data_IF_977626586686
#
_entry.id   IF_977626586686
#
_cell.length_a   1.000
_cell.length_b   1.000
_cell.length_c   1.000
_cell.angle_alpha   90.00
_cell.angle_beta   90.00
_cell.angle_gamma   90.00
#
_symmetry.space_group_name_H-M   'P 1'
#
loop_
_entity.id
_entity.type
_entity.pdbx_description
1 polymer ?
#
# COMPACT_ATOMS: atom_id res chain seq x y z
N UNK A 1 -32.50 -19.16 3.19
CA UNK A 1 -32.76 -18.01 4.32
C UNK A 1 -31.03 -17.58 4.15
N UNK A 2 -30.04 -18.75 3.88
CA UNK A 2 -28.63 -17.59 3.60
C UNK A 2 -28.61 -16.89 2.87
N UNK A 3 -29.15 -16.53 1.83
CA UNK A 3 -29.61 -15.82 0.33
C UNK A 3 -29.60 -14.23 0.97
N UNK A 4 -30.69 -14.43 1.74
CA UNK A 4 -31.24 -12.89 2.76
C UNK A 4 -30.41 -12.74 3.84
N UNK A 5 -29.95 -13.31 4.75
CA UNK A 5 -28.73 -12.91 5.71
C UNK A 5 -27.83 -12.31 5.26
N UNK A 6 -27.18 -12.74 4.11
CA UNK A 6 -25.51 -12.56 3.64
C UNK A 6 -26.08 -11.43 2.90
N UNK A 7 -26.70 -11.24 1.93
CA UNK A 7 -27.09 -10.34 0.85
C UNK A 7 -27.59 -8.99 1.75
N UNK A 8 -27.79 -8.84 2.55
CA UNK A 8 -28.61 -7.46 2.80
C UNK A 8 -26.78 -6.59 3.56
N UNK A 9 -26.32 -7.72 4.40
CA UNK A 9 -25.16 -7.47 5.21
C UNK A 9 -23.72 -6.56 3.88
N UNK A 10 -24.30 -7.68 2.82
CA UNK A 10 -22.87 -7.60 1.85
C UNK A 10 -22.98 -5.50 1.08
N UNK A 11 -24.68 -5.68 1.05
CA UNK A 11 -25.14 -4.61 0.06
C UNK A 11 -24.57 -3.23 0.84
N UNK A 12 -25.43 -3.06 1.91
CA UNK A 12 -24.69 -2.34 2.83
C UNK A 12 -23.13 -1.93 2.70
N UNK A 13 -22.39 -2.63 2.99
CA UNK A 13 -21.01 -2.66 3.21
C UNK A 13 -20.90 -2.26 1.73
N UNK A 14 -20.87 -3.13 0.52
CA UNK A 14 -20.57 -2.28 -0.47
C UNK A 14 -21.14 -1.15 -0.69
N UNK A 15 -21.54 -0.41 -0.48
CA UNK A 15 -22.64 0.73 -0.65
C UNK A 15 -21.71 1.61 -0.20
N UNK A 16 -21.30 1.38 1.53
CA UNK A 16 -20.28 2.17 2.26
C UNK A 16 -19.07 2.14 1.89
N UNK A 17 -18.29 1.10 1.46
CA UNK A 17 -17.33 1.67 1.10
C UNK A 17 -16.87 1.98 -0.59
N UNK A 18 -17.61 1.54 -1.35
CA UNK A 18 -18.10 2.43 -2.09
C UNK A 18 -18.03 3.98 -2.42
N UNK A 19 -18.68 4.50 -1.11
CA UNK A 19 -18.76 5.85 -0.87
C UNK A 19 -17.49 6.13 -0.54
N UNK A 20 -16.36 5.62 0.07
CA UNK A 20 -15.29 5.79 0.46
C UNK A 20 -14.12 5.69 -0.77
N UNK A 21 -14.63 5.18 -1.57
CA UNK A 21 -13.79 4.68 -2.62
C UNK A 21 -13.66 6.17 -3.56
N UNK A 22 -12.17 6.37 -4.13
CA UNK A 22 -12.62 7.31 -5.04
C UNK A 22 -13.53 6.87 -6.00
N UNK A 23 -14.37 8.14 -6.78
CA UNK A 23 -15.29 8.15 -7.61
C UNK A 23 -14.98 7.06 -8.92
N UNK A 24 -15.64 6.55 -9.05
CA UNK A 24 -15.86 5.02 -10.32
C UNK A 24 -14.47 3.83 -10.20
N UNK A 25 -14.56 3.63 -8.54
CA UNK A 25 -14.28 2.40 -8.32
C UNK A 25 -15.34 1.89 -7.70
N UNK A 26 -16.57 1.37 -8.47
CA UNK A 26 -18.06 1.27 -7.58
C UNK A 26 -18.23 -0.01 -7.25
N UNK A 27 -17.13 -1.08 -7.68
CA UNK A 27 -17.21 -2.64 -7.54
C UNK A 27 -16.32 -3.32 -6.52
N UNK A 28 -16.70 -3.54 -5.49
CA UNK A 28 -15.62 -4.16 -4.54
C UNK A 28 -15.54 -5.96 -4.60
N UNK A 29 -14.98 -6.58 -4.26
CA UNK A 29 -14.60 -8.11 -4.64
C UNK A 29 -14.12 -8.18 -3.07
N UNK A 30 -14.47 -9.23 -1.83
CA UNK A 30 -13.85 -9.58 -0.50
C UNK A 30 -13.05 -10.31 -0.91
N UNK A 31 -12.11 -10.26 0.08
CA UNK A 31 -11.32 -11.37 0.74
C UNK A 31 -10.43 -11.70 1.89
N UNK A 32 -9.83 -12.75 2.04
CA UNK A 32 -9.47 -12.30 3.64
C UNK A 32 -8.55 -12.05 3.99
N UNK A 33 -7.50 -11.37 3.12
CA UNK A 33 -6.02 -10.96 3.39
C UNK A 33 -5.59 -9.56 2.52
N UNK A 34 -4.78 -9.10 2.21
CA UNK A 34 -4.25 -7.87 1.45
C UNK A 34 -3.22 -8.99 0.55
N UNK A 35 -2.58 -10.10 0.88
CA UNK A 35 -2.26 -11.28 -0.32
C UNK A 35 -3.17 -11.43 -0.74
N UNK A 36 -4.44 -11.78 -0.57
CA UNK A 36 -5.16 -12.51 -1.07
C UNK A 36 -5.71 -11.02 -2.35
N UNK A 37 -6.15 -9.98 -1.70
CA UNK A 37 -7.03 -8.96 -2.77
C UNK A 37 -5.35 -8.50 -3.52
N UNK A 38 -4.07 -8.70 -3.20
CA UNK A 38 -3.16 -8.62 -4.38
C UNK A 38 -3.09 -9.62 -5.46
N UNK A 39 -3.28 -11.16 -5.23
CA UNK A 39 -3.78 -11.99 -6.23
C UNK A 39 -5.07 -11.69 -6.98
N UNK A 40 -5.90 -11.70 -6.21
CA UNK A 40 -6.84 -11.06 -6.92
C UNK A 40 -6.88 -10.15 -8.04
N UNK A 41 -6.61 -9.03 -7.41
CA UNK A 41 -6.27 -7.87 -8.90
C UNK A 41 -5.28 -8.07 -9.65
N UNK A 42 -4.13 -8.59 -9.54
CA UNK A 42 -3.62 -9.66 -10.90
C UNK A 42 -3.66 -10.53 -11.52
N UNK A 43 -5.29 -11.52 -11.07
CA UNK A 43 -5.70 -12.14 -11.63
C UNK A 43 -6.90 -11.62 -12.35
N UNK A 44 -7.50 -10.64 -11.33
CA UNK A 44 -8.61 -9.58 -12.62
C UNK A 44 -7.91 -8.61 -13.72
N UNK A 45 -6.70 -8.26 -13.74
CA UNK A 45 -5.99 -7.52 -14.29
C UNK A 45 -5.90 -8.35 -15.98
N UNK A 46 -5.23 -9.70 -15.96
CA UNK A 46 -5.03 -10.50 -16.64
C UNK A 46 -6.17 -11.40 -17.55
N UNK A 47 -7.53 -10.98 -16.44
CA UNK A 47 -8.71 -11.84 -17.14
C UNK A 47 -9.82 -10.87 -17.68
N UNK A 48 -9.29 -9.33 -17.19
CA UNK A 48 -10.00 -8.44 -17.94
C UNK A 48 -9.15 -8.04 -19.41
N UNK A 49 -8.20 -8.14 -19.94
CA UNK A 49 -7.33 -8.33 -20.99
C UNK A 49 -8.44 -9.64 -21.70
N UNK A 50 -7.84 -10.65 -21.42
CA UNK A 50 -8.72 -11.62 -21.74
C UNK A 50 -9.95 -11.82 -22.38
N UNK A 51 -10.66 -10.98 -21.27
CA UNK A 51 -12.61 -10.88 -21.95
C UNK A 51 -12.64 -9.83 -22.80
N UNK A 52 -11.65 -8.64 -23.25
CA UNK A 52 -11.60 -8.02 -24.52
C UNK A 52 -10.92 -8.69 -25.34
N UNK A 53 -10.41 -9.80 -25.49
CA UNK A 53 -9.90 -10.12 -26.44
C UNK A 53 -8.49 -10.26 -26.81
N UNK A 54 -8.10 -9.56 -25.45
CA UNK A 54 -6.33 -8.59 -25.92
C UNK A 54 -5.56 -9.91 -24.76
N UNK A 55 -5.62 -11.24 -25.14
CA UNK A 55 -5.37 -11.93 -24.20
C UNK A 55 -3.96 -12.31 -24.15
N UNK A 56 -2.74 -11.68 -25.06
CA UNK A 56 -1.74 -11.30 -25.10
C UNK A 56 -1.17 -10.25 -23.80
N UNK A 57 -2.20 -9.66 -23.66
CA UNK A 57 -1.89 -8.91 -22.51
C UNK A 57 -1.50 -9.30 -20.89
N UNK A 58 -0.38 -10.20 -20.51
CA UNK A 58 -0.52 -10.99 -19.66
C UNK A 58 1.07 -10.32 -18.37
N UNK A 59 1.82 -9.87 -18.91
CA UNK A 59 2.66 -9.16 -18.09
C UNK A 59 2.43 -8.25 -17.19
N UNK A 60 2.94 -8.42 -15.79
CA UNK A 60 2.94 -7.69 -15.23
C UNK A 60 4.00 -6.94 -14.24
N UNK A 61 3.91 -5.14 -14.11
CA UNK A 61 4.82 -4.90 -13.55
C UNK A 61 4.69 -4.19 -12.42
N UNK A 62 5.84 -4.40 -11.52
CA UNK A 62 6.23 -3.79 -10.08
C UNK A 62 7.10 -3.19 -9.54
N UNK A 63 7.50 -2.82 -8.43
CA UNK A 63 8.36 -1.93 -8.11
C UNK A 63 9.07 -2.48 -7.23
N UNK A 64 11.02 -2.04 -7.27
CA UNK A 64 12.02 -2.66 -6.68
C UNK A 64 11.35 -1.84 -5.43
N UNK A 65 11.85 -2.85 -4.10
CA UNK A 65 11.27 -2.50 -2.73
C UNK A 65 9.38 -2.32 -2.50
N UNK A 66 8.91 -3.08 -3.75
CA UNK A 66 7.49 -3.19 -3.07
C UNK A 66 7.10 -4.32 -2.37
N UNK A 67 5.99 -3.86 -1.66
CA UNK A 67 5.41 -5.05 -0.52
C UNK A 67 4.47 -5.33 -0.85
N UNK A 68 3.58 -6.52 -1.43
CA UNK A 68 2.34 -7.22 -2.17
C UNK A 68 1.91 -8.37 -1.75
N UNK A 69 2.63 -8.71 -0.12
CA UNK A 69 2.14 -9.73 0.18
C UNK A 69 2.68 -10.98 0.28
N UNK A 70 2.23 -12.34 0.40
CA UNK A 70 3.10 -13.30 0.80
C UNK A 70 3.09 -14.52 -0.72
N UNK A 71 1.49 -14.47 -1.38
CA UNK A 71 1.80 -14.98 -2.19
C UNK A 71 2.27 -15.00 -3.54
N UNK A 72 2.68 -15.91 -4.16
CA UNK A 72 3.26 -16.48 -5.43
C UNK A 72 2.93 -14.84 -6.69
N UNK A 73 1.84 -14.44 -6.70
CA UNK A 73 1.88 -13.26 -7.39
C UNK A 73 2.82 -12.19 -6.66
N UNK A 74 1.99 -12.01 -5.59
CA UNK A 74 2.41 -10.71 -4.50
C UNK A 74 4.06 -10.74 -4.44
N UNK A 75 4.68 -11.67 -4.28
CA UNK A 75 6.33 -11.55 -3.94
C UNK A 75 6.81 -11.86 -5.17
N UNK A 76 5.99 -12.37 -6.55
CA UNK A 76 6.42 -11.89 -7.90
C UNK A 76 6.63 -10.48 -8.16
N UNK A 77 5.23 -9.72 -8.21
CA UNK A 77 5.24 -8.15 -8.35
C UNK A 77 6.25 -7.82 -7.40
N UNK A 78 6.47 -7.78 -5.77
CA UNK A 78 7.07 -7.45 -5.14
C UNK A 78 8.53 -7.80 -5.24
N UNK A 79 9.54 -6.34 -4.36
CA UNK A 79 10.46 -6.00 -4.98
C UNK A 79 11.30 -6.51 -3.37
N UNK A 80 11.22 -7.10 -2.67
CA UNK A 80 12.00 -7.26 -1.31
C UNK A 80 12.51 -8.54 -1.80
N UNK A 81 14.07 -8.41 -1.31
CA UNK A 81 14.74 -9.83 -1.75
C UNK A 81 14.51 -11.24 -1.12
N UNK A 82 14.26 -10.30 0.74
CA UNK A 82 14.17 -11.29 1.87
C UNK A 82 13.01 -12.48 1.75
N UNK A 83 11.52 -11.45 0.83
CA UNK A 83 10.40 -12.69 0.80
C UNK A 83 10.91 -13.18 -0.57
N UNK A 84 11.60 -13.53 -1.39
CA UNK A 84 11.74 -13.98 -2.42
C UNK A 84 12.60 -15.29 -2.66
N UNK A 85 13.77 -15.09 -2.08
CA UNK A 85 15.38 -15.49 -2.41
C UNK A 85 15.43 -17.15 -1.77
N UNK A 86 13.77 -17.78 -0.76
CA UNK A 86 13.52 -18.79 -0.66
C UNK A 86 12.91 -20.13 -1.31
N UNK A 87 12.30 -19.09 -2.06
CA UNK A 87 11.29 -19.72 -2.81
C UNK A 87 11.24 -20.01 -4.45
N UNK A 88 12.53 -19.50 -5.32
CA UNK A 88 13.16 -19.89 -6.38
C UNK A 88 12.05 -19.38 -7.16
N UNK A 89 11.20 -20.47 -8.21
CA UNK A 89 10.55 -20.08 -9.06
C UNK A 89 9.78 -18.89 -8.90
N UNK A 90 9.37 -17.60 -9.66
CA UNK A 90 8.75 -16.91 -9.84
C UNK A 90 7.63 -16.65 -10.73
N UNK A 91 6.62 -16.17 -10.95
CA UNK A 91 5.49 -15.91 -12.37
C UNK A 91 6.86 -14.99 -13.30
N UNK A 92 6.39 -16.14 -14.29
CA UNK A 92 7.03 -15.45 -15.83
C UNK A 92 6.23 -14.37 -15.88
N UNK A 93 7.08 -13.31 -16.40
CA UNK A 93 6.50 -12.11 -17.27
C UNK A 93 6.36 -11.21 -16.11
N UNK A 94 6.95 -11.15 -15.34
CA UNK A 94 7.19 -10.03 -14.30
C UNK A 94 8.02 -8.87 -14.06
N UNK A 95 8.07 -7.86 -14.62
CA UNK A 95 9.08 -6.84 -14.58
C UNK A 95 9.18 -6.08 -13.41
N UNK A 96 10.54 -5.61 -12.89
CA UNK A 96 10.29 -3.87 -11.86
C UNK A 96 10.51 -3.06 -12.38
N UNK A 97 9.51 -1.87 -12.29
CA UNK A 97 10.56 -0.60 -12.00
C UNK A 97 11.57 -0.63 -11.21
N UNK A 98 12.50 0.26 -11.30
CA UNK A 98 13.47 0.98 -10.19
C UNK A 98 12.79 1.54 -8.61
N UNK A 99 12.89 1.71 -7.82
CA UNK A 99 12.73 2.43 -6.71
C UNK A 99 12.42 3.83 -6.83
N UNK A 100 11.74 4.72 -5.87
CA UNK A 100 12.16 5.97 -5.81
C UNK A 100 12.33 6.72 -4.98
N UNK A 101 13.41 6.22 -3.85
CA UNK A 101 14.30 6.45 -2.88
C UNK A 101 15.78 6.92 -3.39
N UNK A 102 15.51 8.14 -3.01
CA UNK A 102 17.29 8.51 -3.29
C UNK A 102 17.56 9.68 -2.62
N UNK A 103 18.04 9.21 -1.28
CA UNK A 103 18.44 10.28 -0.26
C UNK A 103 19.89 11.06 -0.88
N UNK A 104 20.53 10.91 -1.94
CA UNK A 104 21.20 12.10 -2.26
C UNK A 104 20.78 13.28 -2.64
N UNK A 105 19.67 13.44 -3.05
CA UNK A 105 18.91 14.19 -3.70
C UNK A 105 17.51 14.88 -2.54
N UNK A 106 16.92 14.24 -2.02
CA UNK A 106 16.13 14.36 -1.21
C UNK A 106 15.96 13.82 0.39
N UNK A 107 17.02 13.56 1.08
CA UNK A 107 17.41 13.72 2.63
C UNK A 107 16.58 14.33 3.19
N UNK A 108 16.28 13.90 4.64
CA UNK A 108 15.05 14.98 5.04
C UNK A 108 14.04 16.15 4.49
N UNK A 109 13.34 14.75 3.57
CA UNK A 109 12.46 15.64 2.32
C UNK A 109 11.26 15.35 3.89
N UNK A 110 10.21 16.44 3.82
CA UNK A 110 8.99 17.18 4.29
C UNK A 110 8.23 16.53 3.74
N UNK A 111 7.21 15.16 3.52
CA UNK A 111 6.33 14.90 2.67
C UNK A 111 6.64 14.49 1.31
N UNK A 112 6.09 14.90 0.03
CA UNK A 112 6.42 14.59 -0.98
C UNK A 112 8.35 15.06 -1.17
N UNK A 113 9.08 13.95 -1.56
CA UNK A 113 10.31 14.74 -2.25
C UNK A 113 9.94 15.63 -3.39
N UNK A 114 10.74 16.44 -3.51
CA UNK A 114 10.90 17.20 -4.94
C UNK A 114 11.74 16.40 -6.23
N UNK A 115 12.52 15.64 -6.26
CA UNK A 115 13.31 15.34 -7.20
C UNK A 115 12.53 13.37 -7.38
N UNK A 116 12.14 13.08 -8.50
CA UNK A 116 12.60 11.73 -9.01
C UNK A 116 11.26 11.46 -10.02
N UNK A 117 10.29 12.57 -10.36
CA UNK A 117 9.37 12.14 -10.92
C UNK A 117 9.78 11.56 -12.28
N UNK A 118 10.84 11.62 -12.74
CA UNK A 118 11.39 11.13 -13.88
C UNK A 118 11.57 9.47 -13.49
N UNK A 119 11.89 8.96 -12.39
CA UNK A 119 11.92 7.54 -11.94
C UNK A 119 10.46 7.09 -12.36
N UNK A 120 9.43 7.36 -13.24
CA UNK A 120 8.31 6.98 -13.61
C UNK A 120 8.53 6.30 -15.07
N UNK A 121 9.78 7.20 -15.41
CA UNK A 121 9.91 6.87 -17.22
C UNK A 121 10.77 5.47 -17.21
N UNK A 122 10.80 4.74 -15.75
CA UNK A 122 11.69 3.61 -16.50
C UNK A 122 10.38 2.73 -16.74
N UNK A 123 9.06 2.86 -16.84
CA UNK A 123 8.40 2.24 -16.97
C UNK A 123 8.11 2.27 -18.73
N UNK A 124 8.30 3.43 -19.38
CA UNK A 124 8.48 3.20 -20.70
C UNK A 124 9.84 2.68 -20.95
N UNK A 125 10.61 2.77 -20.54
CA UNK A 125 11.51 1.85 -20.55
C UNK A 125 11.35 0.15 -20.97
N UNK A 126 10.80 -0.19 -20.03
CA UNK A 126 10.45 -1.83 -19.81
C UNK A 126 8.96 -1.58 -21.35
N UNK A 127 8.25 -1.61 -21.05
CA UNK A 127 7.48 -1.06 -22.20
C UNK A 127 8.19 -1.43 -23.61
N UNK A 128 9.14 -0.20 -23.87
CA UNK A 128 9.81 -0.95 -24.88
C UNK A 128 10.55 -1.80 -25.14
N UNK A 129 11.06 -2.41 -23.97
CA UNK A 129 11.98 -4.00 -23.78
C UNK A 129 10.51 -5.27 -24.34
N UNK A 130 9.51 -4.96 -23.83
CA UNK A 130 8.25 -5.98 -24.56
C UNK A 130 7.38 -6.14 -24.78
N UNK A 131 7.11 -4.75 -25.82
CA UNK A 131 5.71 -4.23 -26.26
C UNK A 131 4.89 -4.24 -25.19
N UNK A 132 3.97 -3.16 -25.32
CA UNK A 132 3.00 -2.48 -24.31
C UNK A 132 2.16 -2.79 -24.41
N UNK A 133 1.66 -3.48 -25.67
CA UNK A 133 0.58 -4.64 -25.73
C UNK A 133 0.60 -5.98 -25.41
N UNK A 134 1.84 -6.15 -24.45
CA UNK A 134 1.60 -7.37 -23.31
C UNK A 134 1.59 -7.33 -22.30
N UNK A 135 1.30 -6.08 -21.71
CA UNK A 135 1.41 -5.82 -20.40
C UNK A 135 0.32 -5.20 -20.02
N UNK A 136 -0.64 -5.99 -18.89
CA UNK A 136 -1.82 -5.85 -18.22
C UNK A 136 -1.54 -5.18 -17.16
N UNK A 137 -1.03 -5.15 -16.64
CA UNK A 137 -0.77 -4.16 -15.23
C UNK A 137 -0.04 -3.80 -14.62
N UNK A 138 0.26 -2.71 -13.93
CA UNK A 138 1.27 -2.07 -13.41
C UNK A 138 0.68 -1.67 -11.33
N UNK A 139 1.62 -2.29 -10.37
CA UNK A 139 0.83 -2.59 -9.00
C UNK A 139 2.40 -1.60 -8.15
N UNK A 140 1.80 -0.54 -7.70
CA UNK A 140 2.14 -0.02 -7.17
C UNK A 140 1.90 0.18 -5.45
N UNK A 141 2.72 0.65 -4.53
CA UNK A 141 2.09 0.75 -3.22
C UNK A 141 2.25 2.64 -3.52
N UNK A 142 1.22 3.50 -2.99
CA UNK A 142 1.76 5.22 -3.54
C UNK A 142 2.78 5.34 -2.11
N UNK A 143 2.82 5.06 -1.49
CA UNK A 143 4.16 4.70 -0.32
C UNK A 143 4.52 3.60 0.39
N UNK A 144 5.08 3.37 -0.58
CA UNK A 144 6.13 2.08 0.15
C UNK A 144 6.37 1.62 2.02
N UNK A 145 5.47 1.51 2.42
CA UNK A 145 5.63 1.80 4.07
C UNK A 145 6.46 0.30 4.26
N UNK A 146 6.27 -0.97 3.71
CA UNK A 146 7.00 -1.86 4.39
C UNK A 146 8.49 -1.86 4.59
N UNK A 147 9.06 -1.26 3.78
CA UNK A 147 10.05 -1.09 3.43
C UNK A 147 10.91 0.41 3.77
N UNK A 148 10.28 1.24 4.71
CA UNK A 148 10.79 1.97 5.20
C UNK A 148 10.44 3.72 4.58
N UNK A 149 9.23 3.41 4.61
CA UNK A 149 8.30 4.26 4.19
C UNK A 149 8.58 5.81 3.21
N UNK A 150 8.91 4.97 1.94
CA UNK A 150 9.48 5.33 0.49
C UNK A 150 8.11 6.04 0.21
N UNK A 151 8.10 7.50 0.26
CA UNK A 151 7.09 8.38 0.14
C UNK A 151 7.59 8.80 -1.28
N UNK A 152 6.71 8.93 -2.30
CA UNK A 152 6.72 9.10 -3.77
C UNK A 152 7.27 10.48 -4.16
N UNK A 153 8.20 10.68 -4.86
CA UNK A 153 8.13 12.32 -5.66
C UNK A 153 7.36 12.46 -6.00
N UNK A 154 6.98 14.30 -5.84
CA UNK A 154 5.94 14.87 -6.63
C UNK A 154 5.71 15.12 -8.01
N UNK A 155 4.59 14.40 -8.68
CA UNK A 155 4.59 14.40 -10.27
C UNK A 155 4.61 12.69 -10.14
N UNK A 156 5.26 11.89 -9.51
CA UNK A 156 5.80 10.50 -9.63
C UNK A 156 4.70 9.49 -10.04
N UNK A 157 3.80 9.74 -9.10
CA UNK A 157 2.12 8.76 -9.63
C UNK A 157 1.51 9.07 -10.36
N UNK A 158 1.25 10.79 -10.92
CA UNK A 158 0.61 11.29 -11.98
C UNK A 158 1.50 10.62 -13.46
N UNK A 159 3.08 10.62 -13.55
CA UNK A 159 3.31 9.88 -14.48
C UNK A 159 3.06 9.13 -14.71
N UNK A 160 2.60 8.13 -13.73
CA UNK A 160 2.65 6.57 -13.60
C UNK A 160 1.41 6.27 -14.28
N UNK A 161 0.37 7.27 -13.82
CA UNK A 161 -0.84 7.04 -14.70
C UNK A 161 -1.02 7.43 -16.12
N UNK A 162 -0.77 8.42 -16.59
CA UNK A 162 -0.29 9.17 -17.95
C UNK A 162 0.43 7.65 -18.71
N UNK A 163 1.61 7.38 -18.59
CA UNK A 163 2.08 6.18 -19.14
C UNK A 163 0.91 4.82 -18.94
N UNK A 164 0.52 4.62 -17.76
CA UNK A 164 -0.41 3.43 -18.44
C UNK A 164 -1.62 3.68 -18.83
N UNK A 165 -2.60 5.33 -18.73
CA UNK A 165 -2.95 5.60 -20.07
C UNK A 165 -2.79 5.87 -21.38
N UNK A 166 -2.26 5.66 -21.62
CA UNK A 166 -1.07 6.03 -23.31
C UNK A 166 -0.97 4.81 -23.85
N UNK A 167 -0.71 3.69 -22.93
CA UNK A 167 -0.66 2.16 -23.40
C UNK A 167 -1.66 1.34 -23.20
N UNK A 168 -2.57 2.15 -22.48
CA UNK A 168 -4.31 0.77 -22.09
C UNK A 168 -3.52 0.04 -20.89
N UNK A 169 -2.71 0.16 -20.30
CA UNK A 169 -2.34 -0.97 -19.07
C UNK A 169 -3.07 -0.23 -17.68
N UNK A 170 -3.47 -1.61 -16.94
CA UNK A 170 -4.42 -1.10 -16.30
C UNK A 170 -3.21 -0.31 -14.79
N UNK A 171 -3.27 0.37 -13.99
CA UNK A 171 -2.69 0.49 -12.95
C UNK A 171 -3.55 0.48 -11.29
N UNK A 172 -2.94 -0.45 -10.60
CA UNK A 172 -3.07 -0.75 -9.38
C UNK A 172 -2.33 -0.28 -7.92
N UNK A 173 -3.17 0.12 -7.45
CA UNK A 173 -2.88 0.85 -6.31
C UNK A 173 -2.48 0.05 -5.14
N UNK A 174 -1.64 -0.57 -4.28
CA UNK A 174 -1.78 -1.50 -2.95
C UNK A 174 -1.54 -0.44 -2.27
N UNK A 175 -2.97 -0.03 -1.22
CA UNK A 175 -3.41 0.47 -0.15
C UNK A 175 -3.53 0.00 1.05
N UNK A 176 -2.98 -1.24 1.02
CA UNK A 176 -3.16 -2.14 2.59
C UNK A 176 -3.08 -1.52 3.48
N UNK A 177 -1.70 -0.72 3.59
CA UNK A 177 -1.06 0.57 4.42
C UNK A 177 -1.61 1.91 4.65
N UNK A 178 -2.11 2.08 3.12
CA UNK A 178 -2.27 3.64 2.86
C UNK A 178 -4.04 4.05 3.37
N UNK A 179 -4.25 2.66 2.80
CA UNK A 179 -5.87 3.18 3.38
C UNK A 179 -6.41 3.24 4.40
N UNK A 180 -7.51 3.88 4.35
CA UNK A 180 -8.34 4.18 5.63
C UNK A 180 -7.88 5.23 6.73
N UNK A 181 -7.71 6.31 5.81
CA UNK A 181 -7.28 7.63 7.13
C UNK A 181 -5.87 7.56 6.99
N UNK A 182 -4.62 6.65 6.81
CA UNK A 182 -3.50 6.69 7.04
C UNK A 182 -2.82 8.37 6.67
N UNK A 183 -2.92 8.80 5.67
CA UNK A 183 -2.42 10.06 5.16
C UNK A 183 -3.50 11.24 5.35
N UNK A 184 -4.89 10.68 5.79
CA UNK A 184 -5.42 12.50 6.18
C UNK A 184 -6.67 12.25 5.15
N UNK A 185 -7.21 11.10 4.42
CA UNK A 185 -8.06 11.20 3.21
C UNK A 185 -8.47 9.09 3.23
N UNK A 186 -9.71 8.98 3.24
CA UNK A 186 -9.96 7.38 3.05
C UNK A 186 -8.69 6.86 2.16
N UNK A 187 -8.22 6.90 1.23
CA UNK A 187 -7.44 6.54 0.43
C UNK A 187 -6.26 6.99 -0.23
N UNK A 188 -5.10 6.63 -0.12
CA UNK A 188 -3.94 7.57 -0.72
C UNK A 188 -4.15 7.89 -2.17
N UNK A 189 -5.17 7.03 -3.32
CA UNK A 189 -5.43 7.89 -4.68
C UNK A 189 -6.19 9.35 -4.34
N UNK A 190 -6.92 8.96 -3.54
CA UNK A 190 -7.59 10.77 -3.15
C UNK A 190 -6.64 11.57 -2.80
N UNK A 191 -5.83 11.10 -1.70
CA UNK A 191 -4.96 12.15 -0.79
C UNK A 191 -4.05 12.94 -2.20
N UNK A 192 -3.64 11.79 -3.29
CA UNK A 192 -2.44 12.35 -4.05
C UNK A 192 -3.54 13.04 -5.76
N UNK A 193 -4.28 12.74 -5.45
CA UNK A 193 -5.57 12.97 -6.58
C UNK A 193 -5.00 12.17 -8.01
N UNK A 194 -4.90 10.90 -7.80
CA UNK A 194 -4.36 9.72 -8.73
C UNK A 194 -5.19 8.58 -8.62
N UNK A 195 -6.20 8.24 -9.59
CA UNK A 195 -7.46 7.34 -9.49
C UNK A 195 -6.57 6.28 -10.11
N UNK A 196 -6.30 4.96 -9.86
CA UNK A 196 -6.07 3.97 -10.20
C UNK A 196 -7.14 2.91 -10.29
N UNK A 197 -6.66 1.79 -11.57
CA UNK A 197 -8.18 1.11 -12.12
C UNK A 197 -8.82 0.22 -11.02
N UNK A 198 -7.68 -0.51 -10.16
CA UNK A 198 -8.07 -0.70 -9.32
C UNK A 198 -7.17 -0.62 -7.41
N UNK A 199 -8.41 -0.64 -7.19
CA UNK A 199 -7.18 -0.56 -5.12
C UNK A 199 -7.48 -2.08 -4.46
N UNK A 200 -6.20 -2.22 -3.78
CA UNK A 200 -6.09 -3.30 -3.20
C UNK A 200 -6.23 -2.75 -1.76
N UNK A 201 -6.87 -3.23 -0.80
CA UNK A 201 -7.18 -3.06 0.65
C UNK A 201 -7.15 -4.07 1.35
N UNK A 202 -6.87 -3.66 3.18
CA UNK A 202 -6.93 -5.03 4.20
C UNK A 202 -6.86 -3.74 5.10
N UNK A 203 -6.30 -4.34 6.49
CA UNK A 203 -6.15 -4.16 7.68
C UNK A 203 -7.01 -3.45 8.33
N UNK A 204 -6.73 -2.26 7.81
CA UNK A 204 -7.73 -0.80 8.52
C UNK A 204 -9.35 -0.88 7.95
N UNK A 205 -9.84 -2.05 7.15
CA UNK A 205 -10.94 -2.30 6.29
C UNK A 205 -11.67 -2.77 7.94
N UNK A 206 -10.85 -4.08 8.65
CA UNK A 206 -11.57 -3.97 9.81
C UNK A 206 -10.86 -3.90 11.19
N UNK A 207 -10.12 -2.89 11.05
CA UNK A 207 -8.84 -2.71 12.36
C UNK A 207 -8.35 -3.56 13.06
N UNK A 208 -7.93 -5.20 11.99
CA UNK A 208 -7.39 -6.18 12.79
C UNK A 208 -7.96 -6.55 13.15
N UNK A 209 -9.44 -6.61 13.81
CA UNK A 209 -10.32 -6.85 15.09
C UNK A 209 -10.74 -8.99 14.19
N UNK A 210 -11.02 -9.05 12.54
CA UNK A 210 -11.02 -10.11 11.92
C UNK A 210 -10.26 -10.01 10.38
N UNK A 211 -9.57 -11.23 10.02
CA UNK A 211 -9.16 -10.98 8.59
C UNK A 211 -10.00 -10.91 7.61
N UNK A 212 -9.90 -9.76 7.00
CA UNK A 212 -10.60 -9.48 5.41
C UNK A 212 -9.57 -8.70 5.02
N UNK A 213 -10.15 -8.82 3.38
CA UNK A 213 -9.60 -7.67 2.54
C UNK A 213 -10.65 -7.48 1.63
N UNK A 214 -10.15 -6.16 0.29
CA UNK A 214 -11.45 -5.66 -0.45
C UNK A 214 -10.22 -5.25 -1.61
N UNK A 215 -10.79 -5.65 -3.16
CA UNK A 215 -10.28 -5.40 -4.26
C UNK A 215 -11.74 -4.39 -4.67
N UNK A 216 -11.16 -2.92 -4.70
CA UNK A 216 -11.95 -2.12 -5.59
C UNK A 216 -11.44 -1.86 -7.03
N UNK A 217 -12.71 -1.98 -8.21
CA UNK A 217 -12.17 -1.98 -9.43
C UNK A 217 -13.36 -0.80 -9.94
N UNK A 218 -12.90 -0.13 -11.51
CA UNK A 218 -13.94 0.82 -11.68
C UNK A 218 -14.79 -0.02 -12.82
N UNK A 219 -15.84 0.32 -12.80
CA UNK A 219 -17.08 -0.06 -13.73
C UNK A 219 -16.79 -0.50 -15.19
N UNK A 220 -15.68 -0.27 -15.97
CA UNK A 220 -15.46 -0.64 -17.01
C UNK A 220 -14.37 -2.08 -16.86
N UNK A 221 -13.89 -2.13 -16.01
CA UNK A 221 -13.09 -3.51 -15.44
C UNK A 221 -14.85 -4.97 -15.24
N UNK A 222 -15.10 -4.16 -14.31
CA UNK A 222 -16.84 -4.96 -13.60
C UNK A 222 -17.17 -5.69 -15.42
N UNK A 223 -17.39 -4.23 -16.10
CA UNK A 223 -18.64 -4.69 -17.14
C UNK A 223 -18.15 -5.57 -18.00
N UNK A 224 -16.91 -5.71 -18.63
CA UNK A 224 -15.87 -6.34 -19.40
C UNK A 224 -16.20 -7.66 -18.90
N UNK A 225 -16.27 -8.43 -17.99
CA UNK A 225 -16.90 -9.83 -17.00
C UNK A 225 -18.24 -10.11 -17.29
N UNK A 226 -19.31 -9.08 -17.65
CA UNK A 226 -20.90 -9.17 -17.75
C UNK A 226 -21.37 -9.91 -18.80
N UNK A 227 -20.59 -9.83 -19.88
CA UNK A 227 -21.00 -10.41 -21.09
C UNK A 227 -20.61 -12.00 -21.17
N UNK A 228 -21.50 -12.53 -21.25
CA UNK A 228 -21.37 -14.20 -21.65
C UNK A 228 -22.80 -14.94 -21.67
N UNK A 229 -22.75 -16.30 -21.33
CA UNK A 229 -24.37 -17.10 -21.49
C UNK A 229 -24.65 -16.80 -19.87
N UNK A 230 -25.88 -16.70 -19.80
CA UNK A 230 -26.76 -16.17 -18.51
C UNK A 230 -26.11 -17.66 -17.40
N UNK A 231 -25.69 -18.79 -17.67
CA UNK A 231 -25.82 -20.17 -16.98
C UNK A 231 -24.52 -19.86 -16.18
N UNK A 232 -23.36 -19.33 -16.70
CA UNK A 232 -22.20 -19.48 -16.40
C UNK A 232 -21.94 -18.48 -15.44
N UNK A 233 -20.75 -18.71 -14.04
CA UNK A 233 -20.02 -17.86 -13.62
C UNK A 233 -19.27 -16.96 -14.42
N UNK A 234 -19.50 -15.19 -14.47
CA UNK A 234 -18.83 -14.49 -15.37
C UNK A 234 -17.39 -14.42 -14.86
N UNK A 235 -16.78 -14.65 -13.27
CA UNK A 235 -15.51 -14.37 -13.02
C UNK A 235 -15.44 -15.53 -12.41
N UNK A 236 -14.82 -17.13 -12.71
CA UNK A 236 -14.65 -17.26 -11.71
C UNK A 236 -13.56 -17.71 -10.47
N UNK A 237 -13.79 -16.93 -10.08
CA UNK A 237 -12.61 -16.69 -8.94
C UNK A 237 -13.42 -16.17 -7.05
N UNK A 238 -12.55 -16.51 -6.26
CA UNK A 238 -13.24 -16.02 -4.89
C UNK A 238 -12.44 -17.13 -3.87
N UNK A 239 -12.57 -16.83 -3.03
CA UNK A 239 -12.47 -17.75 -1.79
C UNK A 239 -13.34 -18.06 -0.36
N UNK A 240 -13.04 -19.33 0.11
CA UNK A 240 -14.59 -19.87 0.40
C UNK A 240 -14.44 -18.57 1.93
N UNK A 241 -13.87 -18.39 2.22
CA UNK A 241 -14.30 -17.04 3.50
C UNK A 241 -14.67 -15.70 2.83
N UNK A 242 -14.43 -15.47 1.42
CA UNK A 242 -15.06 -14.07 1.00
C UNK A 242 -16.46 -13.66 1.61
N UNK A 243 -16.22 -12.27 2.01
CA UNK A 243 -17.75 -11.94 3.04
C UNK A 243 -18.00 -12.75 3.68
N UNK A 244 -17.62 -13.34 4.66
CA UNK A 244 -17.46 -13.78 6.02
C UNK A 244 -18.35 -12.85 6.86
N UNK A 245 -19.42 -13.41 7.42
CA UNK A 245 -20.10 -12.41 8.16
C UNK A 245 -19.71 -11.89 9.72
N UNK A 246 -19.08 -12.39 10.19
CA UNK A 246 -18.45 -11.47 10.99
C UNK A 246 -17.13 -10.97 11.10
N UNK A 247 -16.45 -10.84 9.58
CA UNK A 247 -15.49 -9.92 9.15
C UNK A 247 -16.91 -8.50 8.42
N UNK A 248 -17.45 -9.18 8.33
CA UNK A 248 -18.27 -7.98 7.27
C UNK A 248 -18.98 -6.64 8.43
N UNK A 249 -19.70 -7.68 9.36
CA UNK A 249 -19.87 -6.78 11.18
C UNK A 249 -18.61 -6.45 11.66
N UNK A 250 -17.75 -6.82 11.72
CA UNK A 250 -16.41 -6.06 12.16
C UNK A 250 -16.18 -4.51 11.41
N UNK A 251 -16.27 -4.98 9.94
CA UNK A 251 -15.77 -4.14 9.23
C UNK A 251 -16.56 -2.82 8.87
N UNK A 252 -18.08 -2.96 9.14
CA UNK A 252 -19.46 -2.20 9.61
C UNK A 252 -18.67 -1.06 10.89
N UNK A 253 -18.81 -2.14 12.20
CA UNK A 253 -18.21 -1.26 13.27
C UNK A 253 -17.26 -0.66 12.81
N UNK A 254 -15.68 -1.00 12.35
CA UNK A 254 -14.86 -0.15 12.38
C UNK A 254 -15.01 0.97 11.26
N UNK A 255 -16.22 1.00 10.30
CA UNK A 255 -16.76 2.01 9.60
C UNK A 255 -17.28 3.17 10.24
N UNK A 256 -18.03 2.92 11.02
CA UNK A 256 -18.87 3.61 12.15
C UNK A 256 -18.33 4.36 12.98
N UNK A 257 -17.28 3.51 13.47
CA UNK A 257 -16.15 3.99 14.30
C UNK A 257 -15.36 5.26 13.39
N UNK A 258 -14.96 4.84 12.79
CA UNK A 258 -14.08 6.13 11.52
C UNK A 258 -14.76 7.54 11.33
N UNK A 259 -16.04 6.85 11.35
CA UNK A 259 -17.17 8.12 10.87
C UNK A 259 -17.51 8.80 11.84
N UNK A 260 -17.33 8.40 13.28
CA UNK A 260 -18.17 8.54 14.48
C UNK A 260 -17.34 9.54 15.38
N UNK A 261 -15.49 9.06 15.13
CA UNK A 261 -14.35 9.78 15.50
C UNK A 261 -13.54 10.49 15.03
N UNK A 262 -14.30 10.91 13.54
CA UNK A 262 -13.71 11.57 12.15
C UNK A 262 -12.16 11.44 12.33
N UNK A 263 -11.76 9.37 12.36
CA UNK A 263 -10.72 8.97 11.96
C UNK A 263 -9.98 9.17 10.57
N UNK A 264 -10.65 9.12 9.76
CA UNK A 264 -10.47 9.41 8.34
C UNK A 264 -9.44 10.53 7.99
N UNK A 265 -9.76 11.73 8.22
CA UNK A 265 -9.19 12.73 8.38
C UNK A 265 -8.04 13.15 9.56
N UNK A 266 -8.16 12.57 10.77
CA UNK A 266 -7.04 12.75 11.69
C UNK A 266 -5.55 13.18 11.02
N UNK A 267 -5.04 12.25 10.61
CA UNK A 267 -3.89 12.29 9.92
C UNK A 267 -3.44 13.62 9.48
N UNK A 268 -4.59 14.37 8.66
CA UNK A 268 -4.27 16.07 8.07
C UNK A 268 -4.04 16.58 9.62
N UNK A 269 -4.97 16.61 10.53
CA UNK A 269 -4.88 17.31 11.64
C UNK A 269 -3.40 17.19 12.80
N UNK A 270 -3.04 16.10 12.93
CA UNK A 270 -1.69 15.66 13.37
C UNK A 270 -0.36 15.84 12.42
N UNK A 271 -0.64 15.96 11.00
CA UNK A 271 0.48 15.94 10.42
C UNK A 271 1.75 16.84 10.21
N UNK A 272 1.47 18.32 10.81
CA UNK A 272 2.53 19.25 11.18
C UNK A 272 3.01 19.00 12.73
N UNK A 273 2.19 18.54 13.52
CA UNK A 273 3.05 18.12 14.93
C UNK A 273 3.75 16.65 14.76
N UNK A 274 3.35 15.91 13.56
CA UNK A 274 3.97 14.48 13.95
C UNK A 274 5.26 15.00 12.65
N UNK A 275 5.12 15.36 11.64
CA UNK A 275 6.44 16.02 10.89
C UNK A 275 6.96 16.91 11.76
N UNK A 276 6.82 17.50 12.55
CA UNK A 276 7.98 18.61 13.55
C UNK A 276 8.66 17.66 14.83
N UNK A 277 7.78 16.59 14.93
CA UNK A 277 8.36 15.75 16.03
C UNK A 277 9.07 14.77 15.39
N UNK A 278 8.95 14.24 14.34
CA UNK A 278 10.26 13.68 13.83
C UNK A 278 11.60 14.00 13.20
N UNK A 279 11.49 14.99 12.48
CA UNK A 279 12.15 16.08 12.46
C UNK A 279 13.29 16.43 13.17
N UNK A 280 12.83 16.96 14.60
CA UNK A 280 13.47 17.54 15.62
C UNK A 280 14.56 16.45 15.93
N UNK A 281 14.67 14.83 15.15
CA UNK A 281 15.63 14.15 15.29
C UNK A 281 16.75 14.10 14.61
N UNK A 282 16.43 15.18 13.57
CA UNK A 282 17.88 15.64 12.45
C UNK A 282 18.95 16.32 13.36
N UNK A 283 19.45 15.42 12.94
CA UNK A 283 21.64 15.56 13.69
C UNK A 283 21.73 14.61 14.87
N UNK A 284 21.03 14.02 15.27
CA UNK A 284 21.01 12.83 16.26
C UNK A 284 22.21 11.72 15.83
N UNK A 285 22.77 11.15 16.84
CA UNK A 285 23.90 10.00 16.42
C UNK A 285 23.13 9.44 14.78
N UNK A 286 23.91 9.06 14.02
CA UNK A 286 23.93 7.85 13.20
C UNK A 286 22.45 8.08 12.11
N UNK A 287 22.03 9.64 12.48
CA UNK A 287 20.87 9.82 11.75
C UNK A 287 20.99 10.42 10.49
N UNK A 288 20.84 9.56 9.54
CA UNK A 288 21.47 9.92 7.98
C UNK A 288 19.94 10.69 6.98
N UNK A 289 18.94 10.03 6.67
CA UNK A 289 17.79 10.53 6.37
C UNK A 289 16.62 10.23 7.41
N UNK A 290 15.36 11.54 7.40
CA UNK A 290 13.94 11.32 8.32
C UNK A 290 13.26 11.72 6.77
N UNK A 291 12.22 10.75 6.53
CA UNK A 291 10.90 11.47 5.77
C UNK A 291 9.64 11.12 6.48
N UNK A 292 8.85 11.48 6.30
CA UNK A 292 7.35 11.09 6.64
C UNK A 292 6.21 11.79 5.45
N UNK A 293 5.08 11.52 5.70
CA UNK A 293 3.58 11.38 4.98
C UNK A 293 2.68 11.38 5.79
N UNK A 294 1.83 12.51 5.63
CA UNK A 294 0.35 12.18 7.13
C UNK A 294 0.95 11.34 8.28
N UNK A 295 0.06 10.51 8.81
CA UNK A 295 0.51 9.65 9.69
C UNK A 295 1.43 8.56 10.34
N UNK A 296 2.64 8.66 9.14
CA UNK A 296 3.83 7.54 8.71
C UNK A 296 4.90 8.19 9.17
N UNK A 297 6.15 7.81 9.02
CA UNK A 297 7.34 8.38 9.20
C UNK A 297 8.46 7.33 9.38
N UNK A 298 9.85 7.45 8.89
CA UNK A 298 10.96 6.89 9.15
C UNK A 298 11.85 7.70 9.55
N UNK A 299 13.21 6.95 10.33
CA UNK A 299 14.62 7.96 10.49
C UNK A 299 15.22 6.14 9.59
N UNK A 300 15.86 6.94 8.97
CA UNK A 300 17.05 5.64 8.32
C UNK A 300 18.67 6.35 9.28
N UNK A 301 19.38 5.35 9.45
CA UNK A 301 20.35 4.79 10.32
C UNK A 301 21.43 5.00 9.23
N UNK A 302 22.62 4.99 10.00
CA UNK A 302 23.87 4.61 9.31
C UNK A 302 24.11 3.84 9.56
N UNK A 303 24.35 2.61 8.26
CA UNK A 303 24.78 1.21 8.25
C UNK A 303 26.25 0.79 9.44
N UNK A 304 26.20 -0.09 10.02
CA UNK A 304 27.67 -0.48 10.48
C UNK A 304 27.84 -1.27 10.17
N UNK A 305 30.00 -1.03 9.74
CA UNK A 305 30.38 -1.59 7.73
C UNK A 305 30.14 -3.00 8.61
N UNK A 306 29.83 -3.86 7.23
CA UNK A 306 29.82 -5.46 7.84
C UNK A 306 28.70 -5.82 8.71
N UNK A 307 28.01 -4.78 9.40
CA UNK A 307 26.57 -5.55 10.21
C UNK A 307 25.52 -4.62 9.46
N UNK A 308 24.70 -5.36 8.55
CA UNK A 308 23.81 -4.08 8.21
C UNK A 308 22.63 -5.08 9.12
N UNK A 309 21.45 -3.76 9.29
CA UNK A 309 20.57 -3.92 10.03
C UNK A 309 20.89 -3.95 11.71
N UNK A 310 21.90 -4.30 11.79
CA UNK A 310 22.44 -3.95 13.53
C UNK A 310 21.60 -3.27 14.61
N UNK A 311 22.22 -1.95 13.74
CA UNK A 311 22.28 -0.66 14.64
C UNK A 311 20.28 -0.48 14.68
N UNK A 312 19.75 -0.67 13.57
CA UNK A 312 18.14 -0.67 13.90
C UNK A 312 17.68 -1.72 14.70
N UNK A 313 18.40 -2.83 14.83
CA UNK A 313 17.79 -3.95 15.87
C UNK A 313 17.79 -3.69 17.09
N UNK A 314 19.08 -3.34 17.10
CA UNK A 314 19.69 -2.72 18.48
C UNK A 314 18.64 -1.39 18.93
N UNK A 315 18.72 -0.58 17.86
CA UNK A 315 17.38 0.53 18.84
C UNK A 315 15.83 -0.01 18.97
N UNK A 316 15.73 -1.26 18.31
CA UNK A 316 14.25 -1.52 18.22
C UNK A 316 14.30 -2.13 19.56
N UNK A 317 15.32 -2.70 20.20
CA UNK A 317 15.30 -3.71 21.60
C UNK A 317 15.63 -2.89 22.63
N UNK A 318 16.48 -1.74 22.76
CA UNK A 318 16.59 -0.42 23.54
C UNK A 318 14.98 0.48 23.43
N UNK A 319 14.44 1.05 22.62
CA UNK A 319 12.88 1.03 22.73
C UNK A 319 11.67 0.21 23.15
N UNK A 320 12.16 -1.00 22.91
CA UNK A 320 11.23 -2.09 23.90
C UNK A 320 11.26 -2.19 25.35
N UNK A 321 13.06 -2.04 25.92
CA UNK A 321 13.29 -2.23 27.16
C UNK A 321 12.54 -1.04 27.80
N UNK A 322 12.33 0.78 27.27
CA UNK A 322 11.81 1.45 27.65
C UNK A 322 9.89 1.72 27.20
N UNK A 323 9.67 0.52 26.88
CA UNK A 323 7.80 0.12 26.69
C UNK A 323 7.66 0.76 25.53
N UNK A 324 8.09 1.09 24.33
CA UNK A 324 7.73 1.78 23.32
C UNK A 324 8.07 0.48 21.88
N UNK A 325 7.47 -0.61 21.49
CA UNK A 325 7.46 -0.67 20.66
C UNK A 325 6.94 -0.04 18.94
N UNK A 326 8.73 -0.23 18.08
CA UNK A 326 8.95 0.24 16.97
C UNK A 326 9.05 -1.14 16.34
N UNK A 327 9.12 -0.78 14.50
CA UNK A 327 9.12 -1.58 13.95
C UNK A 327 10.68 -1.14 12.68
N UNK A 328 11.35 -2.02 12.56
CA UNK A 328 12.34 -1.83 11.78
C UNK A 328 12.67 -2.52 10.47
N UNK A 329 13.04 -2.12 9.27
CA UNK A 329 13.12 -2.91 8.26
C UNK A 329 14.34 -1.91 7.21
N UNK A 330 15.44 -2.99 7.76
CA UNK A 330 17.30 -2.56 7.01
C UNK A 330 17.29 -2.04 8.31
N UNK A 331 18.13 -1.07 8.30
CA UNK A 331 18.71 -0.04 9.25
C UNK A 331 17.54 1.59 9.16
N UNK A 332 16.29 1.12 8.87
CA UNK A 332 15.22 2.22 9.11
C UNK A 332 14.52 1.59 10.21
N UNK A 333 13.89 2.74 11.04
CA UNK A 333 12.99 2.83 12.18
C UNK A 333 11.76 3.30 11.66
N UNK A 334 10.98 2.68 10.78
CA UNK A 334 9.56 2.83 10.76
C UNK A 334 8.66 3.36 11.77
N UNK A 335 7.58 4.17 11.44
CA UNK A 335 6.75 4.48 12.70
C UNK A 335 5.12 4.65 11.78
N UNK A 336 4.39 4.36 12.50
CA UNK A 336 2.82 4.22 11.70
C UNK A 336 2.00 4.31 13.06
N UNK A 337 1.84 4.93 14.25
CA UNK A 337 1.07 5.08 14.83
C UNK A 337 -0.25 4.62 15.00
N UNK A 338 -1.12 3.98 15.48
CA UNK A 338 -2.82 3.81 15.41
C UNK A 338 -3.45 5.71 15.12
N UNK A 339 -4.61 5.53 14.45
CA UNK A 339 -4.67 7.23 13.89
C UNK A 339 -5.56 7.72 15.46
N UNK A 340 -6.26 7.07 16.70
CA UNK A 340 -6.19 7.61 17.78
C UNK A 340 -5.31 8.43 18.75
N UNK A 341 -4.29 8.58 18.35
CA UNK A 341 -2.73 8.90 18.65
C UNK A 341 -3.19 10.43 19.30
N UNK A 342 -2.90 10.50 20.37
CA UNK A 342 -2.82 12.26 20.84
C UNK A 342 -1.36 12.91 20.63
N UNK A 343 -1.24 14.14 21.33
CA UNK A 343 0.00 15.07 20.65
C UNK A 343 1.37 15.09 22.26
N UNK A 344 0.72 14.08 23.05
CA UNK A 344 1.27 13.85 24.03
C UNK A 344 2.14 12.32 23.78
N UNK A 345 1.61 11.22 23.10
CA UNK A 345 1.26 10.43 23.21
C UNK A 345 2.87 10.09 21.95
N UNK A 346 2.31 11.20 20.81
CA UNK A 346 3.80 11.64 19.70
C UNK A 346 4.90 12.13 20.51
N UNK A 347 5.09 12.91 21.50
CA UNK A 347 5.80 13.72 22.40
C UNK A 347 7.00 12.33 23.45
N UNK A 348 6.22 11.04 23.77
CA UNK A 348 6.44 10.15 24.17
C UNK A 348 7.35 9.49 23.46
N UNK A 349 6.91 9.08 22.28
CA UNK A 349 7.43 8.53 21.12
C UNK A 349 8.77 8.82 20.67
N UNK A 350 8.62 10.20 20.29
CA UNK A 350 9.89 11.02 19.77
C UNK A 350 10.82 11.39 21.07
N UNK A 351 10.43 11.57 22.24
CA UNK A 351 11.70 11.14 23.84
C UNK A 351 11.81 10.16 24.04
N UNK A 352 11.09 9.19 23.64
CA UNK A 352 12.32 7.65 23.46
C UNK A 352 13.17 7.41 22.60
N UNK A 353 12.34 7.50 21.51
CA UNK A 353 13.73 7.57 20.24
C UNK A 353 14.74 8.45 20.59
N UNK A 354 14.66 9.60 20.54
CA UNK A 354 15.81 10.43 20.96
C UNK A 354 16.29 10.09 21.67
N UNK A 355 16.09 9.46 22.99
CA UNK A 355 17.26 8.58 23.94
C UNK A 355 17.80 7.80 23.65
N UNK A 356 17.12 6.64 22.42
CA UNK A 356 17.59 5.70 22.33
C UNK A 356 18.58 6.07 21.25
N UNK A 357 18.63 6.82 20.42
CA UNK A 357 19.31 7.14 19.36
C UNK A 357 20.56 7.54 19.96
N UNK A 358 20.86 9.05 21.29
CA UNK A 358 22.16 8.77 22.02
C UNK A 358 22.51 7.79 22.44
N UNK A 359 21.85 6.61 22.87
CA UNK A 359 22.60 5.47 23.44
C UNK A 359 23.37 4.63 22.53
N UNK A 360 23.02 4.73 21.25
CA UNK A 360 23.60 3.35 20.21
C UNK A 360 24.62 4.02 19.64
N UNK A 361 25.46 3.05 19.40
CA UNK A 361 26.84 2.83 18.94
C UNK A 361 27.01 3.15 17.57
#
# INVERSE_FOLDING_TARGET
>A
ILYRLVGSEMCIRDSRLNNLAPDGLDHVMFTNSGSESVETALKTAIAYHRAKGEGQRFRLIGRERGYHGVNFGGISVGGIVANRKMFGTMLAGVDHMRHTHDPQRNAFSKGQPEHGVEFAEDLERILTLHDPSTVAAVIVEPVSGSTGVLVPPKGYLKRLREICDKHNILLIFDEVITGYGRLGAPFAAQYFDVIPDMIVSAKGLTNGVLPMGAVYVKNHIHDAFMHGPEHLIEFFHGYTYSGHPMACAAALGTLDTYEEEGLLTRASELADYWESSIHSLKGHPHVIDIRNIGLVGAIELETIPGEPTKRAMNAMVKAFEKGLLIRTTGDIIALSPPLIIEKSEIDQIFETVSGVLKDLD
#
